data_IF_471970821501
#
_entry.id   IF_471970821501
#
_cell.length_a   1.000
_cell.length_b   1.000
_cell.length_c   1.000
_cell.angle_alpha   90.00
_cell.angle_beta   90.00
_cell.angle_gamma   90.00
#
_symmetry.space_group_name_H-M   'P 1'
#
loop_
_entity.id
_entity.type
_entity.pdbx_description
1 polymer ?
#
# COMPACT_ATOMS: atom_id res chain seq x y z
N UNK A 1 -7.21 2.91 -12.19
CA UNK A 1 -7.72 3.81 -10.50
C UNK A 1 -8.14 4.85 -10.99
N UNK A 2 -8.97 5.34 -9.75
CA UNK A 2 -9.76 6.71 -9.79
C UNK A 2 -9.27 7.60 -8.55
N UNK A 3 -8.67 8.93 -8.96
CA UNK A 3 -8.26 9.61 -7.86
C UNK A 3 -8.86 9.42 -6.01
N UNK A 4 -8.35 9.13 -5.73
CA UNK A 4 -8.41 8.69 -4.10
C UNK A 4 -7.77 9.63 -2.58
N UNK A 5 -7.65 10.96 -3.59
CA UNK A 5 -6.78 11.82 -2.31
C UNK A 5 -7.27 12.83 -3.08
N UNK A 6 -7.05 14.46 -2.14
CA UNK A 6 -7.38 15.61 -2.89
C UNK A 6 -6.25 16.03 -3.62
N UNK A 7 -5.21 15.46 -3.43
CA UNK A 7 -4.33 15.89 -4.62
C UNK A 7 -4.51 15.36 -6.23
N UNK A 8 -4.92 14.13 -6.23
CA UNK A 8 -4.64 13.35 -7.28
C UNK A 8 -6.09 13.78 -7.76
N UNK A 9 -7.31 14.22 -7.21
CA UNK A 9 -8.64 15.17 -7.58
C UNK A 9 -7.83 16.35 -7.96
N UNK A 10 -6.98 17.13 -7.82
CA UNK A 10 -6.94 18.71 -8.24
C UNK A 10 -5.97 17.98 -9.43
N UNK A 11 -4.77 17.34 -9.61
CA UNK A 11 -4.27 17.17 -10.82
C UNK A 11 -5.50 16.85 -11.82
N UNK A 12 -6.65 15.67 -11.96
CA UNK A 12 -6.84 15.09 -12.80
C UNK A 12 -7.98 15.93 -13.59
N UNK A 13 -8.38 17.27 -12.56
CA UNK A 13 -9.44 18.55 -12.89
C UNK A 13 -8.82 18.94 -13.48
N UNK A 14 -7.75 19.29 -13.45
CA UNK A 14 -6.52 20.42 -14.56
C UNK A 14 -6.35 19.40 -15.55
N UNK A 15 -5.91 18.25 -15.78
CA UNK A 15 -5.01 17.52 -16.77
C UNK A 15 -5.79 17.33 -17.57
N UNK A 16 -7.06 16.46 -17.38
CA UNK A 16 -7.99 16.29 -17.84
C UNK A 16 -8.03 14.90 -19.05
N UNK A 17 -6.78 14.37 -18.26
CA UNK A 17 -6.42 12.92 -18.98
C UNK A 17 -5.50 11.79 -17.97
N UNK A 18 -5.65 10.59 -18.75
CA UNK A 18 -5.12 9.57 -18.08
C UNK A 18 -3.77 10.05 -17.77
N UNK A 19 -3.39 9.85 -16.41
CA UNK A 19 -1.94 9.80 -16.00
C UNK A 19 -1.11 8.35 -16.11
N UNK A 20 0.00 8.36 -15.70
CA UNK A 20 1.08 6.71 -15.18
C UNK A 20 1.00 7.70 -13.73
N UNK A 21 0.84 6.36 -13.12
CA UNK A 21 0.56 6.60 -11.21
C UNK A 21 1.06 5.24 -11.15
N UNK A 22 2.63 5.04 -10.85
CA UNK A 22 3.35 3.89 -10.42
C UNK A 22 4.15 4.35 -8.99
N UNK A 23 4.76 2.94 -8.36
CA UNK A 23 5.06 3.30 -7.56
C UNK A 23 6.49 4.07 -7.77
N UNK A 24 6.95 4.97 -7.00
CA UNK A 24 7.76 5.94 -7.20
C UNK A 24 9.42 5.42 -6.16
N UNK A 25 10.00 4.41 -6.57
CA UNK A 25 11.03 3.16 -6.44
C UNK A 25 11.87 3.10 -7.44
N UNK A 26 13.18 3.04 -6.95
CA UNK A 26 14.22 2.00 -7.23
C UNK A 26 13.92 0.48 -7.88
N UNK A 27 14.45 -0.02 -8.89
CA UNK A 27 14.44 -1.46 -8.93
C UNK A 27 14.90 -2.55 -7.87
N UNK A 28 14.16 -3.34 -6.80
CA UNK A 28 14.84 -3.69 -5.73
C UNK A 28 14.73 -3.21 -4.44
N UNK A 29 14.65 -1.69 -3.97
CA UNK A 29 14.13 -1.10 -3.19
C UNK A 29 13.01 -0.99 -2.89
N UNK A 30 12.48 -0.64 -1.53
CA UNK A 30 11.19 -0.60 -1.18
C UNK A 30 10.97 0.92 -1.58
N UNK A 31 9.23 1.63 -1.54
CA UNK A 31 8.73 2.95 -2.32
C UNK A 31 9.42 3.80 -0.75
N UNK A 32 10.12 5.13 -1.25
CA UNK A 32 10.29 6.06 0.18
C UNK A 32 9.28 6.07 1.00
N UNK A 33 9.16 6.51 1.64
CA UNK A 33 8.02 7.58 2.52
C UNK A 33 8.56 9.02 3.11
N UNK A 34 9.95 9.12 2.86
CA UNK A 34 10.62 10.55 3.37
C UNK A 34 10.63 11.21 2.69
N UNK A 35 10.63 12.55 2.45
CA UNK A 35 10.81 13.79 0.96
C UNK A 35 12.31 13.29 0.65
N UNK A 36 13.53 13.29 1.75
CA UNK A 36 14.99 13.22 1.80
C UNK A 36 15.05 11.83 0.59
N UNK A 37 14.24 10.79 1.01
CA UNK A 37 14.63 9.65 0.49
C UNK A 37 13.94 9.66 -1.11
N UNK A 38 12.91 10.20 -1.47
CA UNK A 38 12.61 10.21 -2.67
C UNK A 38 13.49 11.22 -3.85
N UNK A 39 13.91 12.27 -2.75
CA UNK A 39 14.62 12.94 -3.60
C UNK A 39 15.95 12.43 -4.20
N UNK A 40 16.58 11.55 -3.14
CA UNK A 40 17.36 10.90 -3.53
C UNK A 40 17.33 9.80 -4.25
N UNK A 41 16.69 8.98 -4.15
CA UNK A 41 15.90 7.75 -4.99
C UNK A 41 15.48 8.07 -6.53
N UNK A 42 14.72 8.92 -6.73
CA UNK A 42 14.25 9.38 -7.53
C UNK A 42 15.02 10.50 -8.83
N UNK A 43 15.56 11.44 -8.21
CA UNK A 43 16.60 12.44 -9.02
C UNK A 43 16.97 12.01 -10.41
N UNK A 44 17.57 11.00 -10.50
CA UNK A 44 17.80 10.49 -11.78
C UNK A 44 16.26 10.14 -13.09
N UNK A 45 15.07 10.20 -12.32
CA UNK A 45 14.66 9.66 -12.70
C UNK A 45 13.40 11.02 -13.29
N UNK A 46 12.80 11.41 -11.90
CA UNK A 46 11.83 12.54 -12.19
C UNK A 46 12.28 13.66 -12.13
N UNK A 47 11.48 14.71 -13.22
CA UNK A 47 11.97 16.16 -14.00
C UNK A 47 11.61 16.84 -12.79
N UNK A 48 10.87 16.57 -11.65
CA UNK A 48 10.55 17.50 -10.69
C UNK A 48 9.67 16.38 -9.71
N UNK A 49 9.14 17.41 -8.74
CA UNK A 49 8.74 17.13 -7.23
C UNK A 49 7.85 17.69 -6.83
N UNK A 50 6.37 17.21 -6.30
CA UNK A 50 5.28 17.43 -5.74
C UNK A 50 5.14 16.60 -4.39
N UNK A 51 5.87 17.29 -3.75
CA UNK A 51 5.84 16.68 -2.02
C UNK A 51 5.08 17.74 -0.68
N UNK A 52 4.94 17.35 0.10
CA UNK A 52 4.42 17.98 1.85
C UNK A 52 5.21 17.61 2.28
N UNK A 53 5.11 18.33 3.68
CA UNK A 53 5.34 18.25 5.08
C UNK A 53 4.73 17.62 6.24
N UNK A 54 3.83 16.66 5.37
CA UNK A 54 2.64 16.03 5.94
C UNK A 54 3.40 14.26 6.48
N UNK A 55 3.93 13.50 6.93
CA UNK A 55 4.92 13.13 7.70
C UNK A 55 3.97 11.33 6.94
N UNK A 56 4.59 10.51 5.87
CA UNK A 56 3.89 9.20 5.78
C UNK A 56 4.89 8.40 6.75
N UNK A 57 4.53 7.61 8.10
CA UNK A 57 4.56 6.84 8.91
C UNK A 57 4.76 5.23 8.41
N UNK A 58 3.68 4.90 7.73
CA UNK A 58 3.80 3.58 7.34
C UNK A 58 3.99 3.66 5.64
N UNK A 59 4.82 2.69 5.26
CA UNK A 59 4.41 2.10 3.30
C UNK A 59 2.86 1.56 3.58
N UNK A 60 2.17 2.13 2.31
CA UNK A 60 0.71 1.24 1.88
C UNK A 60 0.82 1.27 0.34
N UNK A 61 1.19 0.50 0.28
CA UNK A 61 1.05 0.26 -1.62
C UNK A 61 -0.41 0.17 -2.04
N UNK A 62 -0.78 0.77 -3.17
CA UNK A 62 -2.22 0.77 -4.02
C UNK A 62 -2.75 -1.05 -3.87
N UNK A 63 -3.74 -1.11 -3.29
CA UNK A 63 -4.45 -2.63 -3.76
C UNK A 63 -4.84 -2.69 -5.11
N UNK A 64 -4.09 -3.96 -5.84
CA UNK A 64 -4.57 -4.72 -7.04
C UNK A 64 -5.93 -5.59 -6.66
N UNK A 65 -6.79 -5.17 -7.69
CA UNK A 65 -8.11 -6.06 -7.83
C UNK A 65 -8.46 -6.19 -9.18
N UNK A 66 -8.61 -7.46 -9.95
CA UNK A 66 -8.83 -7.65 -11.25
C UNK A 66 -10.78 -7.47 -11.07
N UNK A 67 -11.28 -7.08 -12.22
CA UNK A 67 -12.64 -6.22 -12.37
C UNK A 67 -13.63 -7.88 -12.56
N UNK A 68 -13.21 -9.10 -12.24
CA UNK A 68 -13.81 -10.40 -11.67
C UNK A 68 -13.81 -9.88 -9.95
N UNK A 69 -13.57 -9.49 -9.22
CA UNK A 69 -13.17 -9.31 -7.98
C UNK A 69 -11.81 -10.03 -7.27
N UNK A 70 -11.63 -10.69 -8.40
CA UNK A 70 -10.20 -11.34 -7.53
C UNK A 70 -9.51 -10.64 -6.99
N UNK A 71 -8.56 -10.65 -6.01
CA UNK A 71 -7.59 -10.01 -5.02
C UNK A 71 -6.48 -10.20 -5.28
N UNK A 72 -5.67 -9.38 -6.16
CA UNK A 72 -4.01 -9.79 -6.66
C UNK A 72 -3.12 -9.03 -5.56
N UNK A 73 -3.24 -7.73 -4.74
CA UNK A 73 -2.69 -7.11 -3.71
C UNK A 73 -3.43 -6.65 -2.73
N UNK A 74 -3.35 -6.82 -1.65
CA UNK A 74 -3.89 -6.27 -0.19
C UNK A 74 -3.21 -5.44 0.60
N UNK A 75 -3.54 -4.28 0.11
CA UNK A 75 -2.79 -3.23 0.84
C UNK A 75 -3.43 -1.74 1.44
N UNK A 76 -3.14 -0.91 0.66
CA UNK A 76 -4.16 0.53 0.88
C UNK A 76 -5.67 0.50 0.94
N UNK A 77 -6.66 0.95 1.55
CA UNK A 77 -7.81 0.60 1.79
C UNK A 77 -8.30 -0.92 2.35
N UNK A 78 -7.52 -1.52 2.45
CA UNK A 78 -7.70 -3.04 3.00
C UNK A 78 -6.99 -3.29 4.58
N UNK A 79 -6.02 -3.11 4.84
CA UNK A 79 -5.39 -2.70 5.94
C UNK A 79 -5.52 -1.89 6.59
N UNK A 80 -5.43 -2.33 8.38
CA UNK A 80 -5.46 -3.26 8.50
C UNK A 80 -6.52 -3.70 9.23
N UNK A 81 -7.98 -3.95 8.45
CA UNK A 81 -8.99 -4.95 9.14
C UNK A 81 -8.69 -6.16 8.59
N UNK A 82 -9.19 -6.69 9.84
CA UNK A 82 -9.24 -8.07 10.34
C UNK A 82 -10.63 -9.22 9.49
N UNK A 83 -9.89 -10.18 9.26
CA UNK A 83 -10.79 -11.13 9.01
C UNK A 83 -11.27 -12.05 9.79
N UNK A 84 -12.25 -13.06 9.83
CA UNK A 84 -12.56 -13.71 10.31
C UNK A 84 -12.25 -15.37 10.68
N UNK A 85 -11.40 -15.87 11.41
CA UNK A 85 -11.39 -17.51 11.18
C UNK A 85 -12.31 -18.31 10.86
N UNK A 86 -12.18 -19.60 10.27
CA UNK A 86 -13.33 -20.12 9.68
C UNK A 86 -13.64 -20.91 11.59
N UNK A 87 -15.08 -21.56 11.41
CA UNK A 87 -15.94 -22.01 12.53
C UNK A 87 -14.75 -23.38 12.72
N UNK A 88 -14.88 -22.90 14.42
CA UNK A 88 -14.23 -23.74 15.11
C UNK A 88 -12.52 -23.60 15.59
N UNK A 89 -12.23 -22.53 14.72
CA UNK A 89 -10.74 -21.59 15.51
C UNK A 89 -11.40 -20.93 16.69
N UNK A 90 -11.14 -21.18 18.08
CA UNK A 90 -11.39 -20.75 19.42
C UNK A 90 -10.29 -20.72 19.90
N UNK A 91 -10.14 -19.56 21.19
CA UNK A 91 -8.94 -19.39 22.21
C UNK A 91 -7.45 -19.84 21.67
N UNK A 92 -7.14 -18.76 20.06
CA UNK A 92 -6.19 -19.16 19.30
C UNK A 92 -5.11 -18.51 20.33
N UNK A 93 -4.20 -19.14 21.02
CA UNK A 93 -3.21 -17.69 21.35
C UNK A 93 -1.99 -17.24 20.34
N UNK A 94 -1.61 -15.84 20.63
CA UNK A 94 -0.78 -14.86 19.41
C UNK A 94 0.43 -15.41 19.14
N UNK A 95 -0.36 -15.66 17.58
CA UNK A 95 0.81 -16.47 16.84
C UNK A 95 1.47 -15.60 15.59
N UNK A 96 2.61 -15.06 15.21
CA UNK A 96 2.69 -14.40 14.24
C UNK A 96 3.37 -15.22 13.19
N UNK A 97 2.37 -14.62 11.98
CA UNK A 97 2.94 -15.78 10.75
C UNK A 97 3.73 -14.50 10.11
N UNK A 98 5.33 -15.11 9.33
CA UNK A 98 5.52 -14.30 8.75
C UNK A 98 5.55 -13.98 7.33
N UNK A 99 5.23 -15.58 6.70
CA UNK A 99 4.45 -15.03 5.30
C UNK A 99 5.41 -15.98 4.92
N UNK A 100 5.52 -15.73 3.19
CA UNK A 100 6.99 -16.04 2.63
C UNK A 100 8.09 -15.08 1.93
N UNK A 101 8.73 -14.97 1.68
CA UNK A 101 10.09 -14.27 0.97
C UNK A 101 9.75 -13.26 -0.21
N UNK A 102 8.87 -13.98 -1.25
CA UNK A 102 8.36 -13.15 -2.30
C UNK A 102 7.02 -12.64 -2.05
N UNK A 103 6.69 -11.25 -2.13
CA UNK A 103 5.51 -10.61 -2.21
C UNK A 103 4.74 -10.80 -0.50
N UNK A 104 5.58 -10.36 0.49
CA UNK A 104 5.31 -10.75 2.12
C UNK A 104 4.37 -9.87 2.69
N UNK A 105 2.69 -10.58 2.58
CA UNK A 105 1.91 -10.25 3.89
C UNK A 105 2.36 -10.85 4.97
N UNK A 106 3.04 -10.22 5.97
CA UNK A 106 2.81 -10.55 7.46
C UNK A 106 1.47 -10.83 8.13
N UNK A 107 1.01 -11.60 8.82
CA UNK A 107 -0.12 -11.59 9.72
C UNK A 107 -0.01 -11.62 10.98
N UNK A 108 -0.96 -10.89 11.67
CA UNK A 108 -0.69 -11.18 13.01
C UNK A 108 -2.04 -11.90 13.48
N UNK A 109 -2.25 -13.09 14.11
CA UNK A 109 -3.80 -14.03 14.44
C UNK A 109 -3.37 -13.81 16.14
N UNK A 110 -4.54 -13.07 16.78
CA UNK A 110 -4.54 -12.57 18.26
C UNK A 110 -6.08 -13.52 18.64
N UNK A 111 -6.09 -13.61 19.95
CA UNK A 111 -6.71 -14.15 20.59
C UNK A 111 -8.74 -13.40 20.76
N UNK A 112 -9.23 -13.61 19.54
CA UNK A 112 -10.38 -12.78 19.40
C UNK A 112 -10.83 -13.13 17.80
N UNK A 113 -10.66 -14.12 17.32
CA UNK A 113 -11.31 -14.77 15.85
C UNK A 113 -10.56 -14.07 15.02
N UNK A 114 -10.02 -12.98 15.19
CA UNK A 114 -8.95 -12.10 14.10
C UNK A 114 -7.69 -12.47 13.42
N UNK A 115 -7.47 -12.18 11.79
CA UNK A 115 -6.28 -11.64 11.20
C UNK A 115 -6.87 -11.47 10.09
#
# INVERSE_FOLDING_TARGET
MLPANPLQHLLLQELQCPLVMTSGNLSGKPPAISNEQALADLQGIADGFLIHNRDIVQRMDDSVVRESGEMLRRSRGYVPDALALPPGFKNVPPVLCLGADLKIPSAWCAANKRC
#
